data_IF_771270355386
#
_entry.id   IF_771270355386
#
_cell.length_a   1.000
_cell.length_b   1.000
_cell.length_c   1.000
_cell.angle_alpha   90.00
_cell.angle_beta   90.00
_cell.angle_gamma   90.00
#
_symmetry.space_group_name_H-M   'P 1'
#
loop_
_entity.id
_entity.type
_entity.pdbx_description
1 polymer ?
#
# COMPACT_ATOMS: atom_id res chain seq x y z
N UNK A 1 3.26 -28.39 11.36
CA UNK A 1 3.12 -27.41 11.52
C UNK A 1 2.51 -27.15 12.62
N UNK A 2 3.20 -26.50 13.96
CA UNK A 2 3.22 -26.65 15.07
C UNK A 2 1.70 -25.78 15.34
N UNK A 3 0.41 -25.19 14.77
CA UNK A 3 -0.50 -24.82 15.09
C UNK A 3 -1.59 -25.76 14.63
N UNK A 4 -1.22 -27.09 13.67
CA UNK A 4 -2.03 -28.02 13.28
C UNK A 4 -3.00 -27.49 12.26
N UNK A 5 -2.72 -26.29 11.64
CA UNK A 5 -3.03 -25.99 10.04
C UNK A 5 -2.54 -26.18 8.79
N UNK A 6 -3.11 -26.94 8.25
CA UNK A 6 -2.32 -27.30 7.16
C UNK A 6 -2.53 -26.16 5.95
N UNK A 7 -1.16 -26.36 5.53
CA UNK A 7 -1.42 -24.99 4.40
C UNK A 7 -0.46 -25.51 3.01
N UNK A 8 -1.21 -25.31 1.80
CA UNK A 8 -0.65 -25.60 0.87
C UNK A 8 -0.23 -24.21 -0.25
N UNK A 9 1.01 -24.34 -0.34
CA UNK A 9 0.97 -22.67 -1.20
C UNK A 9 0.89 -23.05 -2.81
N UNK A 10 0.07 -22.14 -3.25
CA UNK A 10 -0.16 -22.06 -4.88
C UNK A 10 0.51 -20.70 -5.18
N UNK A 11 1.60 -21.44 -6.16
CA UNK A 11 2.31 -19.99 -6.92
C UNK A 11 1.56 -20.15 -8.02
N UNK A 12 1.30 -18.75 -8.51
CA UNK A 12 0.57 -18.58 -9.79
C UNK A 12 0.90 -17.13 -10.59
N UNK A 13 0.84 -16.32 -11.81
CA UNK A 13 1.16 -14.90 -12.29
C UNK A 13 0.11 -14.47 -11.81
N UNK A 14 0.60 -13.30 -11.77
CA UNK A 14 -0.14 -12.02 -10.80
C UNK A 14 -1.75 -12.02 -11.41
N UNK A 15 -1.83 -11.55 -12.78
CA UNK A 15 -3.29 -11.28 -13.48
C UNK A 15 -4.40 -12.68 -12.83
N UNK A 16 -3.46 -14.24 -13.03
CA UNK A 16 -4.58 -15.37 -12.95
C UNK A 16 -4.60 -15.37 -11.22
N UNK A 17 -3.79 -14.94 -10.45
CA UNK A 17 -4.00 -14.42 -8.80
C UNK A 17 -5.14 -13.92 -8.06
N UNK A 18 -4.98 -12.15 -8.70
CA UNK A 18 -5.78 -11.27 -8.42
C UNK A 18 -7.07 -11.99 -9.10
N UNK A 19 -7.48 -12.43 -10.15
CA UNK A 19 -8.89 -12.76 -10.35
C UNK A 19 -9.22 -14.04 -9.51
N UNK A 20 -8.64 -14.69 -9.38
CA UNK A 20 -8.88 -15.85 -7.74
C UNK A 20 -8.87 -15.18 -7.05
N UNK A 21 -8.64 -14.00 -6.09
CA UNK A 21 -8.89 -13.65 -5.02
C UNK A 21 -10.01 -13.21 -5.62
N UNK A 22 -10.32 -12.05 -6.02
CA UNK A 22 -11.63 -11.23 -6.39
C UNK A 22 -12.70 -12.23 -6.62
N UNK A 23 -12.57 -13.88 -7.62
CA UNK A 23 -13.43 -14.87 -7.25
C UNK A 23 -13.76 -15.08 -6.27
N UNK A 24 -13.25 -14.84 -5.09
CA UNK A 24 -13.12 -15.69 -3.31
C UNK A 24 -12.94 -17.19 -3.79
N UNK A 25 -11.52 -17.10 -4.32
CA UNK A 25 -11.64 -18.68 -4.80
C UNK A 25 -10.17 -18.58 -4.03
N UNK A 26 -9.74 -18.16 -3.46
CA UNK A 26 -8.36 -18.20 -2.61
C UNK A 26 -8.96 -17.68 -0.64
N UNK A 27 -8.13 -18.93 -0.20
CA UNK A 27 -8.37 -17.96 1.44
C UNK A 27 -7.25 -17.74 2.36
N UNK A 28 -6.16 -17.55 1.75
CA UNK A 28 -4.95 -16.83 2.16
C UNK A 28 -4.50 -16.17 1.06
N UNK A 29 -3.91 -14.89 0.96
CA UNK A 29 -3.26 -14.40 0.02
C UNK A 29 -1.71 -13.77 0.45
N UNK A 30 -1.12 -13.88 -0.17
CA UNK A 30 0.72 -12.99 0.07
C UNK A 30 0.46 -12.08 -0.94
N UNK A 31 0.78 -10.47 -0.17
CA UNK A 31 1.22 -9.62 -1.25
C UNK A 31 2.01 -8.32 -0.56
N UNK A 32 2.77 -7.47 -1.14
CA UNK A 32 2.73 -6.12 -0.67
C UNK A 32 2.05 -5.59 0.59
N UNK A 33 2.88 -4.68 1.36
CA UNK A 33 1.84 -4.40 2.22
C UNK A 33 1.92 -3.05 2.15
N UNK A 34 1.56 -2.29 3.00
CA UNK A 34 1.38 -0.80 2.59
C UNK A 34 2.38 -0.21 2.02
N UNK A 35 1.79 0.99 0.90
CA UNK A 35 3.13 1.36 0.01
C UNK A 35 3.12 2.75 0.95
N UNK A 36 3.23 3.17 2.31
CA UNK A 36 3.34 4.02 2.75
C UNK A 36 4.50 3.93 3.63
N UNK A 37 5.99 4.34 2.92
CA UNK A 37 6.96 4.40 3.33
C UNK A 37 7.14 5.71 4.20
N UNK A 38 6.56 7.08 4.70
CA UNK A 38 6.47 7.54 5.48
C UNK A 38 4.62 8.14 5.54
N UNK A 39 4.35 7.14 6.67
CA UNK A 39 2.67 7.16 6.86
C UNK A 39 2.53 8.64 7.75
N UNK A 40 2.00 9.70 7.09
CA UNK A 40 1.43 10.64 7.36
C UNK A 40 -0.10 11.60 7.80
N UNK A 41 -0.44 11.75 8.97
CA UNK A 41 -1.83 12.04 8.63
C UNK A 41 -2.76 12.49 7.54
N UNK A 42 -1.71 12.99 6.64
CA UNK A 42 -1.80 13.93 5.52
C UNK A 42 -1.87 13.35 4.37
N UNK A 43 -0.92 11.85 4.19
CA UNK A 43 -1.32 10.81 3.03
C UNK A 43 -2.84 10.43 3.79
N UNK A 44 -3.11 9.77 2.24
CA UNK A 44 -4.48 9.25 1.91
C UNK A 44 -4.76 8.19 2.75
N UNK A 45 -5.77 7.66 3.84
CA UNK A 45 -5.52 6.45 4.33
C UNK A 45 -6.46 5.03 3.63
N UNK A 46 -6.30 5.84 2.30
CA UNK A 46 -7.58 4.51 1.50
C UNK A 46 -7.02 3.19 1.71
N UNK A 47 -5.96 2.71 1.69
CA UNK A 47 -5.23 1.06 1.99
C UNK A 47 -5.42 0.55 3.65
N UNK A 48 -6.28 1.99 4.56
CA UNK A 48 -6.77 1.15 5.58
C UNK A 48 -8.40 1.07 5.66
N UNK A 49 -9.10 1.08 4.82
CA UNK A 49 -10.15 0.80 4.13
C UNK A 49 -10.61 0.21 3.26
N UNK A 50 -11.85 -0.23 2.85
CA UNK A 50 -12.04 -1.05 1.37
C UNK A 50 -13.02 -0.16 0.55
N UNK A 51 -11.44 0.46 -0.13
CA UNK A 51 -11.70 1.78 -1.16
C UNK A 51 -11.98 1.24 -2.53
N UNK A 52 -10.82 0.05 -2.56
CA UNK A 52 -10.92 -0.62 -3.89
C UNK A 52 -10.28 -2.00 -3.84
N UNK A 53 -11.45 -2.72 -5.13
CA UNK A 53 -10.53 -4.24 -5.59
C UNK A 53 -9.62 -4.33 -5.08
N UNK A 54 -8.80 -3.62 -5.78
CA UNK A 54 -7.58 -4.32 -5.49
C UNK A 54 -6.44 -4.55 -4.55
N UNK A 55 -7.01 -3.86 -3.18
CA UNK A 55 -7.07 -4.60 -1.74
C UNK A 55 -7.50 -6.09 -1.45
N UNK A 56 -6.34 -6.72 -1.76
CA UNK A 56 -7.16 -8.61 -1.53
C UNK A 56 -7.72 -9.09 -0.12
N UNK A 57 -7.61 -8.23 1.01
CA UNK A 57 -8.49 -8.53 2.04
C UNK A 57 -9.44 -8.71 1.70
N UNK A 58 -10.20 -7.45 1.42
CA UNK A 58 -11.78 -7.39 1.12
C UNK A 58 -11.82 -6.79 -0.48
N UNK A 59 -11.71 -7.33 -1.13
CA UNK A 59 -11.76 -6.83 -2.87
C UNK A 59 -13.35 -6.89 -3.33
N UNK A 60 -14.35 -7.78 -2.75
CA UNK A 60 -15.74 -7.41 -2.91
C UNK A 60 -16.17 -5.93 -2.01
N UNK A 61 -15.73 -5.85 -1.05
CA UNK A 61 -16.21 -4.23 -0.43
C UNK A 61 -15.47 -3.58 -0.89
N UNK A 62 -14.18 -3.14 -1.73
CA UNK A 62 -13.67 -1.98 -2.17
C UNK A 62 -14.08 -2.34 -3.68
N UNK A 63 -14.54 -3.14 -4.80
CA UNK A 63 -14.94 -3.10 -5.67
C UNK A 63 -16.46 -1.87 -5.19
N UNK A 64 -17.29 -2.40 -4.10
CA UNK A 64 -18.69 -1.72 -3.91
C UNK A 64 -18.44 -0.23 -3.33
N UNK A 65 -17.34 0.10 -2.70
CA UNK A 65 -16.52 1.65 -2.42
C UNK A 65 -16.25 1.89 -4.05
N UNK A 66 -15.36 1.27 -5.03
CA UNK A 66 -15.07 2.10 -5.92
C UNK A 66 -16.00 2.31 -7.04
N UNK A 67 -17.32 1.20 -7.29
CA UNK A 67 -18.32 1.89 -7.80
C UNK A 67 -19.25 2.52 -7.12
N UNK A 68 -19.36 2.72 -5.80
CA UNK A 68 -20.93 3.68 -5.35
C UNK A 68 -21.75 2.97 -5.33
N UNK A 69 -21.24 1.69 -4.84
CA UNK A 69 -21.96 0.69 -4.66
C UNK A 69 -23.34 -0.02 -5.94
N UNK A 70 -22.81 -0.12 -7.27
CA UNK A 70 -23.07 -0.52 -8.19
C UNK A 70 -23.01 -2.06 -8.65
N UNK A 71 -21.68 -2.38 -8.38
CA UNK A 71 -20.98 -3.91 -8.26
C UNK A 71 -20.32 -3.99 -6.65
N UNK A 72 -20.17 -5.42 -6.40
CA UNK A 72 -19.79 -5.93 -5.39
C UNK A 72 -20.42 -6.23 -4.33
N UNK A 73 -19.84 -5.96 -2.76
CA UNK A 73 -20.95 -6.16 -1.29
C UNK A 73 -20.52 -5.21 -0.73
N UNK A 74 -21.66 -4.64 0.14
CA UNK A 74 -21.25 -3.55 0.89
C UNK A 74 -20.88 -4.34 2.47
N UNK A 75 -20.04 -3.98 3.01
CA UNK A 75 -19.00 -4.39 3.75
C UNK A 75 -19.93 -5.26 5.17
N UNK A 76 -19.93 -6.38 5.34
CA UNK A 76 -20.69 -7.12 6.45
C UNK A 76 -20.34 -6.81 7.69
N UNK A 77 -18.60 -6.18 7.67
CA UNK A 77 -18.25 -5.98 9.33
C UNK A 77 -18.88 -4.55 9.83
N UNK A 78 -18.99 -4.70 11.08
CA UNK A 78 -19.24 -2.98 11.45
C UNK A 78 -18.20 -2.57 11.62
N UNK A 79 -16.96 -2.68 11.61
CA UNK A 79 -15.22 -1.87 11.65
C UNK A 79 -15.16 -1.85 10.18
N UNK A 80 -15.16 -2.62 9.15
CA UNK A 80 -14.97 -2.25 7.67
C UNK A 80 -16.00 -1.02 7.80
N UNK A 81 -17.28 -1.30 7.91
CA UNK A 81 -17.91 -0.33 7.88
C UNK A 81 -17.50 1.38 8.24
N UNK A 82 -16.96 1.12 9.40
CA UNK A 82 -16.86 2.23 10.10
C UNK A 82 -15.30 2.85 9.76
N UNK A 83 -14.59 1.96 8.80
CA UNK A 83 -13.28 2.64 8.56
C UNK A 83 -13.66 2.85 7.27
N UNK A 84 -14.70 3.15 6.49
CA UNK A 84 -14.96 3.55 5.17
C UNK A 84 -15.53 5.01 5.60
N UNK A 85 -16.05 4.87 6.66
CA UNK A 85 -17.33 6.26 7.36
C UNK A 85 -15.72 7.02 7.27
N UNK A 86 -14.94 6.48 8.35
CA UNK A 86 -13.65 7.36 8.24
C UNK A 86 -12.78 7.71 7.12
N UNK A 87 -12.70 7.17 6.82
CA UNK A 87 -12.10 7.31 4.95
C UNK A 87 -12.54 8.37 4.73
N UNK A 88 -13.95 8.38 4.22
CA UNK A 88 -15.27 9.31 3.84
C UNK A 88 -14.87 11.18 4.79
N UNK A 89 -14.69 10.76 6.01
CA UNK A 89 -14.49 11.99 7.06
C UNK A 89 -13.15 12.44 7.18
N UNK A 90 -12.49 12.10 6.56
CA UNK A 90 -10.80 12.24 6.25
C UNK A 90 -10.70 13.09 4.80
N UNK A 91 -11.29 12.62 3.87
CA UNK A 91 -11.64 13.35 2.78
C UNK A 91 -12.24 14.52 3.16
N UNK A 92 -13.34 14.89 3.89
CA UNK A 92 -14.11 16.06 3.99
C UNK A 92 -13.67 16.92 5.14
N UNK A 93 -12.33 16.31 5.99
CA UNK A 93 -11.77 17.05 7.34
C UNK A 93 -10.89 18.22 6.65
N UNK A 94 -11.38 19.28 7.48
CA UNK A 94 -10.78 20.71 7.27
C UNK A 94 -9.73 20.86 7.91
N UNK A 95 -9.26 19.91 9.03
CA UNK A 95 -8.04 20.22 9.78
C UNK A 95 -7.24 19.02 9.96
N UNK A 96 -5.78 19.46 9.78
CA UNK A 96 -4.71 18.48 10.16
C UNK A 96 -5.09 17.78 11.59
N UNK A 97 -5.97 18.54 12.59
CA UNK A 97 -5.83 17.78 13.90
C UNK A 97 -7.09 16.73 13.31
N UNK A 98 -8.06 16.93 12.85
CA UNK A 98 -9.33 15.92 12.83
C UNK A 98 -8.50 15.03 11.76
N UNK A 99 -7.65 15.05 10.77
CA UNK A 99 -7.06 14.11 10.01
C UNK A 99 -6.53 13.00 10.91
N UNK A 100 -5.47 13.77 11.35
CA UNK A 100 -4.84 13.01 12.47
C UNK A 100 -5.64 11.89 13.61
N UNK A 101 -6.86 12.94 14.22
CA UNK A 101 -7.84 11.66 14.95
C UNK A 101 -8.34 10.45 13.98
N UNK A 102 -8.42 10.76 12.72
CA UNK A 102 -9.11 9.87 12.20
C UNK A 102 -8.03 8.15 11.87
N UNK A 103 -7.18 9.37 11.35
CA UNK A 103 -5.91 8.48 10.96
C UNK A 103 -5.80 6.99 12.27
N UNK A 104 -5.25 8.03 13.62
CA UNK A 104 -5.23 6.78 14.68
C UNK A 104 -6.29 6.16 15.47
N UNK A 105 -7.53 6.58 14.64
CA UNK A 105 -8.97 5.51 14.95
C UNK A 105 -8.60 4.53 14.04
N UNK A 106 -8.55 5.18 12.64
CA UNK A 106 -8.24 3.97 11.50
C UNK A 106 -6.78 2.48 11.95
N UNK A 107 -5.81 3.73 12.41
CA UNK A 107 -5.01 2.29 13.19
C UNK A 107 -5.46 1.58 14.09
N UNK A 108 -5.83 2.05 15.12
CA UNK A 108 -6.33 1.55 16.01
C UNK A 108 -7.31 0.26 15.63
N UNK A 109 -8.71 0.25 14.76
CA UNK A 109 -9.51 -0.59 14.22
C UNK A 109 -8.59 -1.44 13.73
N UNK A 110 -7.20 -1.53 13.02
CA UNK A 110 -6.87 -2.94 12.30
C UNK A 110 -5.72 -3.28 13.67
N UNK A 111 -5.59 -2.70 14.33
CA UNK A 111 -4.72 -3.52 15.17
C UNK A 111 -5.44 -4.77 16.20
N UNK A 112 -7.17 -3.66 16.32
CA UNK A 112 -7.45 -4.63 17.37
C UNK A 112 -8.57 -6.07 16.04
N UNK A 113 -8.90 -5.72 14.87
CA UNK A 113 -9.63 -6.29 14.47
C UNK A 113 -8.53 -7.69 13.17
N UNK A 114 -6.96 -7.45 12.60
CA UNK A 114 -6.27 -8.19 12.53
C UNK A 114 -6.05 -8.32 10.82
N UNK A 115 -7.23 -7.41 9.89
CA UNK A 115 -7.36 -7.64 8.59
C UNK A 115 -6.25 -8.68 8.09
N UNK A 116 -5.13 -8.26 7.84
CA UNK A 116 -3.97 -8.28 7.28
C UNK A 116 -2.68 -8.73 8.61
N UNK A 117 -2.10 -9.68 8.28
CA UNK A 117 -0.77 -9.87 8.96
C UNK A 117 0.71 -9.57 8.48
N UNK A 118 1.15 -8.69 8.91
CA UNK A 118 2.50 -8.39 8.51
C UNK A 118 3.37 -9.52 9.02
N UNK A 119 4.82 -9.87 7.95
CA UNK A 119 5.29 -10.60 8.42
C UNK A 119 6.68 -9.98 8.50
N UNK A 120 6.92 -9.15 7.57
CA UNK A 120 8.46 -8.46 7.67
C UNK A 120 8.29 -6.78 6.68
N UNK A 121 8.93 -6.04 7.19
CA UNK A 121 9.00 -4.73 7.18
C UNK A 121 10.46 -4.13 6.45
N UNK A 122 10.41 -3.03 6.06
CA UNK A 122 11.65 -2.35 5.92
C UNK A 122 12.61 -3.05 5.01
N UNK A 123 12.37 -3.58 3.94
CA UNK A 123 13.35 -4.62 3.02
C UNK A 123 14.57 -3.50 2.29
N UNK A 124 15.68 -3.50 2.74
CA UNK A 124 16.47 -2.47 1.94
C UNK A 124 16.44 -3.60 0.38
N UNK A 125 15.96 -2.17 -0.28
CA UNK A 125 15.75 -2.15 -1.98
C UNK A 125 17.52 -1.71 -2.66
N UNK A 126 18.50 -2.20 -2.69
CA UNK A 126 19.37 -1.59 -3.55
C UNK A 126 19.10 -1.33 -4.87
N UNK A 127 19.55 0.13 -5.59
CA UNK A 127 19.54 0.56 -6.78
C UNK A 127 20.69 0.98 -7.52
N UNK A 128 20.68 0.03 -8.94
CA UNK A 128 21.91 -0.08 -9.29
C UNK A 128 22.04 1.22 -10.19
N UNK A 129 23.08 2.25 -10.21
CA UNK A 129 23.12 3.07 -10.90
C UNK A 129 24.43 3.66 -11.76
N UNK A 130 24.74 3.82 -12.78
CA UNK A 130 26.27 4.10 -13.31
C UNK A 130 26.80 5.02 -12.52
N UNK A 131 28.06 4.64 -12.71
CA UNK A 131 29.14 5.63 -11.43
C UNK A 131 29.34 7.10 -12.57
N UNK A 132 28.77 6.91 -13.33
CA UNK A 132 29.17 8.25 -14.40
C UNK A 132 27.55 9.26 -14.44
N UNK A 133 26.59 8.47 -13.57
CA UNK A 133 25.25 9.54 -13.18
C UNK A 133 25.55 9.92 -11.86
N UNK A 134 25.57 11.73 -11.61
CA UNK A 134 25.13 12.39 -10.27
C UNK A 134 24.23 13.03 -10.37
N UNK A 135 24.23 13.06 -9.01
CA UNK A 135 23.03 13.77 -8.35
C UNK A 135 22.42 13.02 -7.56
N UNK A 136 22.64 11.58 -8.03
CA UNK A 136 21.46 10.60 -7.37
C UNK A 136 22.00 10.03 -5.41
N UNK A 137 20.91 10.53 -4.62
CA UNK A 137 21.21 10.36 -3.57
C UNK A 137 21.68 8.67 -3.00
N UNK A 138 22.73 8.60 -2.58
CA UNK A 138 23.13 7.23 -1.74
C UNK A 138 22.93 6.13 -1.00
N UNK A 139 21.61 7.25 -0.36
CA UNK A 139 20.19 6.55 0.72
C UNK A 139 19.13 6.65 0.33
N UNK A 140 18.14 6.59 0.18
CA UNK A 140 16.71 7.41 -0.03
C UNK A 140 15.77 6.64 0.36
N UNK A 141 14.26 6.61 0.65
CA UNK A 141 13.03 6.49 0.84
C UNK A 141 12.99 5.86 -1.25
N UNK A 142 12.52 4.58 -0.72
CA UNK A 142 11.64 3.95 -2.76
C UNK A 142 10.71 3.76 -2.35
N UNK A 143 9.86 4.23 -2.64
CA UNK A 143 7.99 4.58 -2.91
C UNK A 143 7.51 4.88 -3.70
N UNK A 144 6.14 4.07 -4.36
CA UNK A 144 5.81 4.77 -5.29
C UNK A 144 4.61 5.85 -4.67
N UNK A 145 4.45 5.64 -3.26
CA UNK A 145 3.42 7.07 -2.89
C UNK A 145 3.58 7.42 -1.23
N UNK A 146 4.15 9.02 -1.62
CA UNK A 146 4.20 9.74 -2.62
C UNK A 146 5.28 9.76 -3.39
N UNK A 147 6.42 9.35 -3.38
CA UNK A 147 7.59 9.59 -3.52
C UNK A 147 7.85 9.28 -5.01
N UNK A 148 6.66 8.22 -6.03
CA UNK A 148 6.89 8.21 -7.28
C UNK A 148 8.62 7.70 -7.88
N UNK A 149 8.96 6.36 -6.66
CA UNK A 149 10.39 6.16 -6.66
C UNK A 149 11.22 7.05 -6.48
N UNK A 150 11.77 8.02 -7.71
CA UNK A 150 12.78 9.05 -7.93
C UNK A 150 12.50 10.44 -7.76
N UNK A 151 10.72 10.14 -7.88
CA UNK A 151 10.37 12.12 -8.15
C UNK A 151 10.83 12.83 -7.25
N UNK A 152 10.75 12.60 -5.87
CA UNK A 152 10.96 13.05 -4.61
C UNK A 152 12.86 13.85 -4.73
N UNK A 153 13.24 12.97 -5.60
CA UNK A 153 14.53 12.75 -5.54
C UNK A 153 15.19 14.14 -6.80
N UNK A 154 13.59 15.03 -7.69
CA UNK A 154 14.26 15.96 -8.62
C UNK A 154 15.33 15.07 -9.46
N UNK A 155 14.58 14.50 -10.59
CA UNK A 155 15.47 13.31 -11.31
C UNK A 155 15.92 14.09 -12.22
N UNK A 156 15.25 15.83 -12.61
CA UNK A 156 15.72 16.51 -13.73
C UNK A 156 17.15 17.44 -13.51
N UNK A 157 17.66 17.36 -12.03
CA UNK A 157 19.00 17.57 -11.56
C UNK A 157 19.86 16.48 -11.61
N UNK A 158 19.55 15.59 -12.01
CA UNK A 158 20.72 14.18 -12.20
C UNK A 158 20.98 14.23 -13.73
N UNK A 159 22.53 13.95 -14.02
CA UNK A 159 23.23 14.54 -15.03
C UNK A 159 24.60 13.32 -14.99
N UNK A 160 24.85 12.91 -16.27
CA UNK A 160 26.36 12.28 -17.02
C UNK A 160 27.10 12.96 -17.06
N UNK A 161 28.38 12.17 -16.69
CA UNK A 161 29.62 12.87 -17.08
C UNK A 161 29.87 12.62 -18.58
N UNK A 162 30.58 13.72 -19.13
CA UNK A 162 30.81 13.30 -20.24
C UNK A 162 31.50 12.02 -20.48
N UNK A 163 31.67 11.69 -21.99
CA UNK A 163 32.41 10.59 -22.37
C UNK A 163 33.41 10.51 -22.57
N UNK A 164 34.56 10.06 -21.38
CA UNK A 164 35.96 10.39 -21.18
C UNK A 164 36.75 11.27 -20.51
N UNK A 165 36.40 11.81 -19.18
CA UNK A 165 36.24 12.03 -18.20
C UNK A 165 37.27 10.56 -17.35
N UNK A 166 37.88 10.96 -17.09
CA UNK A 166 39.06 9.82 -16.09
C UNK A 166 38.24 9.91 -14.29
N UNK A 167 38.10 9.28 -13.82
CA UNK A 167 37.71 9.20 -12.33
C UNK A 167 38.99 9.18 -11.46
N UNK A 168 38.97 10.81 -10.64
CA UNK A 168 39.57 10.62 -9.83
C UNK A 168 39.65 10.22 -8.48
#
# INVERSE_FOLDING_TARGET
LAAGIKIYPRASQRDIFRRRVFAGQTMISVWGGYDNALPTPDLSPSDLAPTTQQQLQWPAWGLHAESDGESGEAPALPEAQRLLDLYNEWLAAGSVARRTAIWHEMLQIHADQVFSIGVINGCYQPVVVSNRLHNVPVEGLFTYDPGAYFGIYMPDTFWFEPAGSQPS
#
